data_IF_196019148334
#
_entry.id   IF_196019148334
#
_cell.length_a   1.000
_cell.length_b   1.000
_cell.length_c   1.000
_cell.angle_alpha   90.00
_cell.angle_beta   90.00
_cell.angle_gamma   90.00
#
_symmetry.space_group_name_H-M   'P 1'
#
loop_
_entity.id
_entity.type
_entity.pdbx_description
1 polymer ?
#
# COMPACT_ATOMS: atom_id res chain seq x y z
N UNK A 1 32.06 13.58 -17.83
CA UNK A 1 33.44 13.02 -19.12
C UNK A 1 34.59 13.70 -19.32
N UNK A 2 35.65 13.19 -19.76
CA UNK A 2 36.96 13.42 -20.01
C UNK A 2 36.76 13.65 -21.25
N UNK A 3 37.90 15.53 -21.72
CA UNK A 3 37.88 15.77 -22.77
C UNK A 3 38.76 15.19 -23.86
N UNK A 4 39.79 14.50 -23.48
CA UNK A 4 40.25 13.42 -24.50
C UNK A 4 39.25 12.79 -24.87
N UNK A 5 38.79 11.91 -23.97
CA UNK A 5 37.47 10.67 -24.40
C UNK A 5 36.49 11.03 -25.99
N UNK A 6 36.13 12.49 -25.53
CA UNK A 6 35.59 13.19 -26.40
C UNK A 6 36.07 13.64 -27.79
N UNK A 7 37.11 14.05 -27.48
CA UNK A 7 37.98 14.07 -28.81
C UNK A 7 38.21 12.83 -30.00
N UNK A 8 38.83 11.64 -29.05
CA UNK A 8 39.14 10.51 -29.72
C UNK A 8 37.99 10.18 -30.20
N UNK A 9 36.81 9.59 -29.39
CA UNK A 9 35.45 9.45 -29.93
C UNK A 9 34.87 9.95 -31.15
N UNK A 10 35.13 11.37 -31.48
CA UNK A 10 34.73 12.47 -32.54
C UNK A 10 35.92 12.07 -33.60
N UNK A 11 37.06 11.72 -33.57
CA UNK A 11 37.66 11.25 -34.61
C UNK A 11 37.45 10.22 -35.02
N UNK A 12 37.33 9.10 -34.38
CA UNK A 12 36.60 7.93 -34.53
C UNK A 12 35.24 7.56 -35.64
N UNK A 13 34.16 8.52 -34.76
CA UNK A 13 32.79 8.37 -35.65
C UNK A 13 33.51 9.21 -36.94
N UNK A 14 34.17 9.79 -37.47
CA UNK A 14 34.38 10.99 -38.45
C UNK A 14 35.63 9.96 -39.30
N UNK A 15 35.74 9.25 -39.19
CA UNK A 15 36.99 8.20 -40.02
C UNK A 15 35.62 7.10 -40.49
N UNK A 16 35.48 7.12 -39.22
CA UNK A 16 33.72 5.47 -40.05
C UNK A 16 32.79 6.21 -40.83
N UNK A 17 32.18 7.73 -40.69
CA UNK A 17 31.19 8.46 -41.71
C UNK A 17 31.83 8.52 -43.25
N UNK A 18 33.13 8.51 -42.92
CA UNK A 18 34.25 9.23 -44.24
C UNK A 18 34.15 7.67 -45.20
N UNK A 19 34.09 6.58 -44.56
CA UNK A 19 34.27 4.87 -44.85
C UNK A 19 33.07 5.07 -45.32
N UNK A 20 31.68 5.08 -44.82
CA UNK A 20 30.41 4.76 -44.92
C UNK A 20 29.94 6.01 -46.97
N UNK A 21 30.34 6.93 -46.71
CA UNK A 21 29.96 7.79 -48.25
C UNK A 21 31.27 7.44 -49.08
N UNK A 22 32.09 7.09 -48.50
CA UNK A 22 32.67 6.35 -50.20
C UNK A 22 32.23 5.38 -50.36
N UNK A 23 31.86 4.34 -49.82
CA UNK A 23 31.33 2.73 -49.69
C UNK A 23 29.70 3.02 -50.11
N UNK A 24 29.31 3.65 -50.02
CA UNK A 24 27.60 4.21 -50.66
C UNK A 24 27.83 4.28 -52.01
N UNK A 25 28.72 3.98 -52.97
CA UNK A 25 28.48 3.51 -54.49
C UNK A 25 27.91 2.54 -54.61
N UNK A 26 28.07 1.62 -54.01
CA UNK A 26 27.30 0.09 -54.28
C UNK A 26 27.31 -0.73 -52.64
N UNK A 27 25.84 -1.51 -52.92
CA UNK A 27 25.75 -2.37 -51.86
C UNK A 27 26.83 -3.55 -51.37
N UNK A 28 27.68 -4.04 -52.41
CA UNK A 28 28.50 -5.19 -52.68
C UNK A 28 29.52 -4.15 -51.52
N UNK A 29 30.05 -3.18 -51.84
CA UNK A 29 30.99 -2.06 -51.21
C UNK A 29 30.54 -1.93 -49.56
N UNK A 30 29.90 -1.65 -49.25
CA UNK A 30 28.87 -1.31 -48.10
C UNK A 30 28.61 -2.68 -47.28
N UNK A 31 28.61 -4.17 -47.77
CA UNK A 31 28.96 -5.47 -46.98
C UNK A 31 30.26 -5.79 -46.29
N UNK A 32 31.47 -5.29 -47.30
CA UNK A 32 32.82 -5.07 -47.46
C UNK A 32 32.76 -4.45 -45.62
N UNK A 33 32.59 -3.19 -45.75
CA UNK A 33 32.43 -2.38 -44.46
C UNK A 33 31.88 -3.07 -43.30
N UNK A 34 30.75 -3.62 -43.58
CA UNK A 34 29.91 -3.94 -42.26
C UNK A 34 30.78 -5.28 -42.15
N UNK A 35 31.17 -6.39 -42.82
CA UNK A 35 31.79 -7.28 -42.23
C UNK A 35 33.16 -6.87 -41.76
N UNK A 36 33.76 -5.83 -42.60
CA UNK A 36 35.15 -5.73 -41.59
C UNK A 36 34.59 -4.99 -39.95
N UNK A 37 33.72 -3.94 -40.36
CA UNK A 37 33.28 -3.20 -38.78
C UNK A 37 32.61 -4.19 -37.93
N UNK A 38 32.22 -5.71 -37.99
CA UNK A 38 31.88 -6.53 -37.31
C UNK A 38 32.66 -7.08 -36.72
N UNK A 39 33.88 -7.42 -37.63
CA UNK A 39 35.03 -8.40 -37.29
C UNK A 39 36.02 -7.15 -35.87
N UNK A 40 36.18 -5.99 -35.92
CA UNK A 40 36.48 -5.18 -35.42
C UNK A 40 35.74 -4.89 -33.60
N UNK A 41 34.34 -4.28 -33.91
CA UNK A 41 33.58 -4.71 -33.21
C UNK A 41 33.70 -6.03 -32.09
N UNK A 42 33.95 -6.93 -32.86
CA UNK A 42 33.68 -8.46 -31.64
C UNK A 42 35.40 -8.70 -31.60
N UNK A 43 36.20 -7.61 -31.99
CA UNK A 43 37.57 -8.01 -31.04
C UNK A 43 37.96 -7.36 -30.08
N UNK A 44 37.58 -5.91 -29.96
CA UNK A 44 37.18 -5.08 -29.47
C UNK A 44 36.12 -5.15 -28.35
N UNK A 45 35.02 -5.84 -28.02
CA UNK A 45 34.53 -6.59 -26.93
C UNK A 45 35.13 -7.58 -26.19
N UNK A 46 36.13 -8.25 -26.56
CA UNK A 46 37.24 -8.98 -26.08
C UNK A 46 38.36 -8.32 -25.11
N UNK A 47 38.69 -7.76 -25.59
CA UNK A 47 39.73 -6.25 -24.72
C UNK A 47 39.42 -6.11 -24.20
N UNK A 48 37.68 -5.00 -24.52
CA UNK A 48 37.26 -4.57 -23.13
C UNK A 48 36.78 -5.33 -21.66
N UNK A 49 37.00 -4.89 -20.70
CA UNK A 49 36.13 -5.11 -19.48
C UNK A 49 34.81 -5.40 -20.15
N UNK A 50 34.32 -6.45 -19.42
CA UNK A 50 32.43 -6.81 -19.46
C UNK A 50 31.83 -6.10 -18.62
N UNK A 51 32.22 -4.47 -18.91
CA UNK A 51 31.18 -3.73 -18.03
C UNK A 51 29.88 -3.19 -18.90
N UNK A 52 29.31 -4.02 -19.52
CA UNK A 52 27.92 -3.89 -19.82
C UNK A 52 27.25 -3.97 -18.78
N UNK A 53 27.39 -2.89 -17.71
CA UNK A 53 25.96 -2.74 -17.00
C UNK A 53 24.90 -3.39 -17.54
N UNK A 54 24.44 -3.78 -16.43
CA UNK A 54 22.84 -4.62 -16.55
C UNK A 54 22.39 -3.60 -16.99
N UNK A 55 21.18 -3.49 -17.30
CA UNK A 55 20.38 -2.02 -17.69
C UNK A 55 19.30 -2.09 -16.37
N UNK A 56 19.71 -2.90 -15.25
CA UNK A 56 19.31 -3.11 -14.22
C UNK A 56 19.88 -2.31 -13.16
N UNK A 57 21.41 -2.25 -13.59
CA UNK A 57 22.35 -1.73 -12.90
C UNK A 57 22.28 0.33 -13.64
N UNK A 58 22.01 0.60 -14.28
CA UNK A 58 22.10 1.44 -15.12
C UNK A 58 20.50 2.37 -14.55
N UNK A 59 19.26 1.68 -13.94
CA UNK A 59 18.18 2.11 -13.56
C UNK A 59 18.44 2.04 -12.02
N UNK A 60 19.12 1.93 -11.06
CA UNK A 60 19.40 1.86 -10.20
C UNK A 60 20.41 2.94 -9.94
N UNK A 61 21.07 3.05 -10.84
CA UNK A 61 22.18 4.23 -10.45
C UNK A 61 21.52 5.83 -10.83
N UNK A 62 20.89 5.52 -11.94
CA UNK A 62 19.19 6.83 -12.44
C UNK A 62 18.46 6.78 -11.05
N UNK A 63 17.65 5.92 -10.49
CA UNK A 63 16.59 6.17 -9.14
C UNK A 63 17.75 6.51 -8.05
N UNK A 64 19.08 6.43 -7.84
CA UNK A 64 19.93 6.45 -6.63
C UNK A 64 19.15 4.79 -5.58
N UNK A 65 18.61 3.71 -5.79
CA UNK A 65 18.57 2.64 -4.92
C UNK A 65 18.78 1.66 -5.85
N UNK A 66 19.05 0.67 -5.11
CA UNK A 66 18.98 -0.85 -5.57
C UNK A 66 17.54 -1.66 -5.66
N UNK A 67 17.26 -2.36 -6.86
CA UNK A 67 15.88 -3.25 -6.73
C UNK A 67 16.02 -4.60 -5.73
N UNK A 68 15.38 -4.47 -4.84
CA UNK A 68 15.84 -5.61 -3.68
C UNK A 68 15.57 -6.89 -4.24
N UNK A 69 16.25 -8.50 -4.02
CA UNK A 69 16.42 -9.50 -4.29
C UNK A 69 15.15 -10.08 -4.15
N UNK A 70 14.50 -9.52 -2.97
CA UNK A 70 13.54 -10.22 -2.57
C UNK A 70 12.28 -9.23 -1.92
N UNK A 71 11.32 -9.08 -2.52
CA UNK A 71 9.70 -8.39 -2.03
C UNK A 71 9.10 -9.41 -1.29
N UNK A 72 9.01 -9.00 0.08
CA UNK A 72 7.85 -10.02 0.82
C UNK A 72 6.50 -8.87 0.90
N UNK A 73 5.80 -9.49 -0.05
CA UNK A 73 4.02 -9.00 -0.22
C UNK A 73 3.59 -9.58 1.18
N UNK A 74 2.64 -8.39 2.18
CA UNK A 74 1.75 -9.41 2.95
C UNK A 74 0.17 -9.12 2.79
N UNK A 75 -0.68 -10.48 3.03
CA UNK A 75 -2.15 -9.45 3.01
C UNK A 75 -2.11 -8.47 3.79
N UNK A 76 -3.15 -7.49 3.62
CA UNK A 76 -3.39 -6.08 4.50
C UNK A 76 -4.18 -7.20 5.35
N UNK A 77 -3.18 -6.33 6.74
CA UNK A 77 -3.68 -6.96 8.15
C UNK A 77 -5.39 -6.91 8.78
N UNK A 78 -6.30 -6.12 7.97
CA UNK A 78 -7.49 -6.07 8.00
C UNK A 78 -8.30 -5.61 6.98
N UNK A 79 -9.18 -5.99 6.63
CA UNK A 79 -10.09 -5.61 5.26
C UNK A 79 -11.26 -5.27 5.99
N UNK A 80 -11.30 -3.63 6.27
CA UNK A 80 -12.60 -3.23 7.31
C UNK A 80 -13.56 -3.29 5.89
N UNK A 81 -13.72 -4.20 5.73
CA UNK A 81 -15.39 -4.49 4.45
C UNK A 81 -16.28 -3.78 5.10
N UNK A 82 -17.52 -3.23 4.63
CA UNK A 82 -18.84 -3.37 4.87
C UNK A 82 -19.27 -4.60 5.44
N UNK A 83 -19.60 -5.14 7.11
CA UNK A 83 -19.93 -6.54 7.54
C UNK A 83 -18.93 -6.97 8.12
N UNK A 84 -17.70 -6.61 8.41
CA UNK A 84 -16.74 -7.60 9.16
C UNK A 84 -16.23 -6.86 10.64
N UNK A 85 -16.87 -5.66 10.44
CA UNK A 85 -17.23 -5.72 12.04
C UNK A 85 -17.85 -6.64 12.86
N UNK A 86 -17.02 -6.95 13.89
CA UNK A 86 -18.01 -7.95 14.65
C UNK A 86 -19.09 -7.44 15.12
N UNK A 87 -19.92 -7.89 14.78
CA UNK A 87 -21.17 -7.47 15.41
C UNK A 87 -21.20 -7.80 16.77
N UNK A 88 -21.71 -6.61 18.04
CA UNK A 88 -21.16 -6.98 19.27
C UNK A 88 -21.69 -8.01 19.66
N UNK A 89 -20.74 -9.06 20.44
CA UNK A 89 -21.36 -10.22 20.67
C UNK A 89 -22.10 -10.33 22.24
N UNK A 90 -23.26 -9.14 22.34
CA UNK A 90 -23.69 -8.75 23.51
C UNK A 90 -25.66 -9.87 23.46
N UNK A 91 -25.48 -10.22 22.07
CA UNK A 91 -27.32 -10.98 22.07
C UNK A 91 -26.89 -12.24 22.00
N UNK A 92 -26.00 -12.68 21.84
CA UNK A 92 -26.04 -14.53 21.16
C UNK A 92 -25.36 -15.31 22.57
N UNK A 93 -24.71 -14.66 23.75
CA UNK A 93 -24.41 -15.66 24.81
C UNK A 93 -25.05 -15.39 25.93
N UNK A 94 -26.78 -15.46 25.72
CA UNK A 94 -28.02 -15.45 26.66
C UNK A 94 -28.29 -17.01 26.73
N UNK A 95 -27.43 -17.98 26.75
CA UNK A 95 -27.65 -19.47 27.15
C UNK A 95 -26.56 -19.62 28.17
N UNK A 96 -26.40 -19.50 28.98
CA UNK A 96 -25.88 -19.60 30.92
C UNK A 96 -25.90 -18.61 31.35
N UNK A 97 -26.76 -18.53 32.34
CA UNK A 97 -27.04 -18.01 34.29
C UNK A 97 -28.51 -17.56 33.89
N UNK A 98 -29.22 -18.31 34.09
CA UNK A 98 -30.82 -18.14 34.72
C UNK A 98 -30.91 -17.47 36.09
N UNK A 99 -29.91 -17.62 36.67
CA UNK A 99 -30.40 -16.82 38.10
C UNK A 99 -30.04 -15.92 38.28
N UNK A 100 -29.02 -14.84 37.95
CA UNK A 100 -28.83 -13.63 38.02
C UNK A 100 -29.61 -12.40 37.96
N UNK A 101 -30.82 -12.67 36.39
CA UNK A 101 -31.68 -12.52 35.90
C UNK A 101 -32.99 -12.73 36.53
N UNK A 102 -33.53 -13.45 37.19
CA UNK A 102 -34.87 -13.53 38.44
C UNK A 102 -34.50 -12.60 39.07
N UNK A 103 -33.28 -12.50 39.99
CA UNK A 103 -33.07 -11.34 41.18
C UNK A 103 -33.27 -10.35 40.71
N UNK A 104 -32.39 -9.85 39.57
CA UNK A 104 -32.74 -8.27 38.72
C UNK A 104 -33.76 -7.93 38.34
N UNK A 105 -34.73 -8.78 37.82
CA UNK A 105 -36.03 -8.94 37.51
C UNK A 105 -36.87 -8.53 38.87
N UNK A 106 -36.81 -9.46 39.77
CA UNK A 106 -37.94 -8.80 41.27
C UNK A 106 -37.59 -7.50 41.75
N UNK A 107 -36.19 -6.96 41.67
CA UNK A 107 -35.74 -5.91 42.09
C UNK A 107 -36.16 -4.91 41.17
N UNK A 108 -36.09 -5.04 39.83
CA UNK A 108 -36.50 -3.68 38.96
C UNK A 108 -38.66 -3.48 39.09
N UNK A 109 -39.31 -4.96 39.78
CA UNK A 109 -40.53 -4.30 39.75
C UNK A 109 -40.84 -4.57 41.09
N UNK A 110 -39.51 -4.05 41.94
CA UNK A 110 -39.98 -3.82 43.50
C UNK A 110 -40.45 -2.36 43.18
N UNK A 111 -41.68 -1.79 43.55
CA UNK A 111 -42.02 -0.26 43.63
C UNK A 111 -41.39 0.67 45.03
N UNK A 112 -40.63 1.64 44.60
CA UNK A 112 -39.48 2.35 45.88
C UNK A 112 -40.30 3.26 46.21
N UNK A 113 -40.73 3.52 47.32
CA UNK A 113 -41.30 4.64 48.19
C UNK A 113 -40.62 6.02 47.57
N UNK A 114 -41.68 7.24 46.97
CA UNK A 114 -40.69 8.56 46.42
C UNK A 114 -41.70 9.63 47.15
N UNK A 115 -40.74 10.76 47.44
CA UNK A 115 -41.54 12.07 48.11
C UNK A 115 -43.04 12.10 47.25
N UNK A 116 -44.14 12.62 47.09
CA UNK A 116 -44.66 12.84 46.47
C UNK A 116 -45.50 14.26 46.54
N UNK A 117 -45.21 15.15 45.56
CA UNK A 117 -45.39 16.54 45.39
C UNK A 117 -46.78 16.91 45.42
N UNK A 118 -47.55 16.21 45.83
CA UNK A 118 -48.93 17.20 46.28
C UNK A 118 -48.90 16.51 48.08
N UNK A 119 -48.83 15.44 48.11
CA UNK A 119 -49.05 15.41 49.70
C UNK A 119 -47.10 15.81 50.79
N UNK A 120 -46.32 15.32 49.96
CA UNK A 120 -44.94 15.63 50.79
C UNK A 120 -44.29 14.47 51.57
N UNK A 121 -45.13 13.41 51.34
CA UNK A 121 -45.11 12.22 52.23
C UNK A 121 -44.33 11.11 51.50
N UNK A 122 -43.44 10.23 51.59
CA UNK A 122 -42.68 9.21 50.67
C UNK A 122 -43.61 7.82 51.04
N UNK A 123 -44.11 7.69 49.79
CA UNK A 123 -44.97 7.25 49.18
C UNK A 123 -44.94 6.51 47.58
N UNK A 124 -45.70 4.95 47.56
CA UNK A 124 -45.60 4.48 46.38
C UNK A 124 -46.46 4.98 45.07
N UNK A 125 -47.08 5.78 45.47
CA UNK A 125 -48.20 6.52 44.21
C UNK A 125 -47.04 7.95 43.85
N UNK A 126 -47.51 8.05 42.60
CA UNK A 126 -47.25 9.41 41.96
C UNK A 126 -48.20 10.80 42.18
N UNK A 127 -47.90 11.68 42.27
CA UNK A 127 -48.68 12.99 42.44
C UNK A 127 -49.70 13.24 41.46
N UNK A 128 -49.93 12.47 40.37
CA UNK A 128 -51.12 12.51 39.47
C UNK A 128 -52.50 11.54 40.19
N UNK A 129 -51.62 10.59 41.29
CA UNK A 129 -52.71 9.47 41.59
C UNK A 129 -52.57 9.94 43.31
N UNK A 130 -52.84 11.18 43.38
CA UNK A 130 -51.82 11.40 45.29
C UNK A 130 -53.82 11.47 45.52
N UNK A 131 -53.93 10.06 46.87
CA UNK A 131 -55.26 10.42 47.12
C UNK A 131 -55.70 11.54 48.08
N UNK A 132 -54.39 12.10 48.64
CA UNK A 132 -54.30 13.66 49.13
C UNK A 132 -54.61 14.44 48.70
N UNK A 133 -54.98 14.72 47.37
CA UNK A 133 -54.46 16.10 46.58
C UNK A 133 -55.59 16.68 47.10
N UNK A 134 -55.75 18.06 47.17
CA UNK A 134 -56.33 18.98 47.34
C UNK A 134 -57.31 19.08 45.83
N UNK A 135 -58.14 19.00 46.16
CA UNK A 135 -59.20 19.66 44.96
C UNK A 135 -59.83 20.59 45.14
N UNK A 136 -59.06 21.57 44.63
CA UNK A 136 -59.42 23.06 44.64
C UNK A 136 -59.43 23.11 43.22
#
# INVERSE_FOLDING_TARGET
MDTEVKRVASEIRKDMEDIIQQAAISTDTMHIVRSKFQNFVNEVKQELPDNQRSRIEEVEDFVGCNIPSQINIFPPNDVRSRGSVRRIREHFDKGGSNKKKEEAKQKKNERIPRMCGSCKELVLHDKRNCPKKSTL
#
